data_IF_608928121742
#
_entry.id   IF_608928121742
#
_cell.length_a   1.000
_cell.length_b   1.000
_cell.length_c   1.000
_cell.angle_alpha   90.00
_cell.angle_beta   90.00
_cell.angle_gamma   90.00
#
_symmetry.space_group_name_H-M   'P 1'
#
loop_
_entity.id
_entity.type
_entity.pdbx_description
1 polymer ?
#
# COMPACT_ATOMS: atom_id res chain seq x y z
N UNK A 1 -23.49 30.94 10.03
CA UNK A 1 -23.08 30.23 8.98
C UNK A 1 -23.46 30.39 7.58
N UNK A 2 -22.38 31.08 6.81
CA UNK A 2 -23.33 31.83 5.33
C UNK A 2 -23.72 30.60 4.53
N UNK A 3 -24.71 29.93 4.09
CA UNK A 3 -25.26 29.53 2.63
C UNK A 3 -24.05 29.41 1.62
N UNK A 4 -23.15 28.79 1.27
CA UNK A 4 -22.89 28.68 -0.12
C UNK A 4 -23.83 28.27 -0.85
N UNK A 5 -24.31 28.37 -1.70
CA UNK A 5 -24.96 28.51 -2.59
C UNK A 5 -24.59 28.22 -3.99
N UNK A 6 -23.91 26.85 -3.83
CA UNK A 6 -23.06 26.28 -5.16
C UNK A 6 -23.79 26.59 -6.69
N UNK A 7 -23.42 27.37 -7.34
CA UNK A 7 -23.96 27.71 -8.46
C UNK A 7 -23.78 26.63 -9.13
N UNK A 8 -24.68 26.21 -10.40
CA UNK A 8 -24.32 25.21 -11.39
C UNK A 8 -23.87 25.58 -12.62
N UNK A 9 -23.30 24.79 -13.35
CA UNK A 9 -22.19 24.84 -14.36
C UNK A 9 -23.25 25.34 -14.83
N UNK A 10 -22.47 26.33 -16.22
CA UNK A 10 -23.70 27.11 -17.58
C UNK A 10 -23.35 25.85 -18.61
N UNK A 11 -24.64 25.89 -19.42
CA UNK A 11 -24.95 24.97 -20.73
C UNK A 11 -23.99 25.33 -21.35
N UNK A 12 -22.88 26.02 -21.35
CA UNK A 12 -21.60 26.07 -22.58
C UNK A 12 -20.62 25.35 -21.83
N UNK A 13 -20.05 25.42 -20.61
CA UNK A 13 -19.09 25.14 -20.08
C UNK A 13 -19.61 23.60 -20.02
N UNK A 14 -20.74 22.72 -19.93
CA UNK A 14 -21.49 21.82 -19.61
C UNK A 14 -21.22 21.04 -21.27
N UNK A 15 -21.35 21.58 -21.98
CA UNK A 15 -21.59 21.32 -23.34
C UNK A 15 -19.87 21.17 -23.82
N UNK A 16 -19.37 22.30 -23.49
CA UNK A 16 -17.79 21.84 -23.99
C UNK A 16 -17.06 20.31 -22.95
N UNK A 17 -17.74 20.17 -21.72
CA UNK A 17 -17.14 19.13 -20.96
C UNK A 17 -17.60 17.81 -21.33
N UNK A 18 -18.44 17.64 -22.33
CA UNK A 18 -19.45 16.75 -23.34
C UNK A 18 -18.77 16.28 -24.28
N UNK A 19 -17.67 17.34 -24.75
CA UNK A 19 -17.16 16.91 -26.18
C UNK A 19 -15.59 16.44 -25.60
N UNK A 20 -15.17 16.44 -24.20
CA UNK A 20 -14.06 15.75 -24.07
C UNK A 20 -14.72 14.70 -23.95
N UNK A 21 -13.36 13.55 -23.89
CA UNK A 21 -13.54 12.27 -22.86
C UNK A 21 -11.79 11.82 -22.78
N UNK A 22 -12.03 10.51 -21.60
CA UNK A 22 -10.99 10.16 -20.95
C UNK A 22 -10.11 10.97 -19.99
N UNK A 23 -8.83 11.05 -20.34
CA UNK A 23 -8.05 11.84 -18.90
C UNK A 23 -8.40 13.85 -19.60
N UNK A 24 -8.89 13.75 -20.71
CA UNK A 24 -8.85 15.29 -20.77
C UNK A 24 -10.66 15.92 -19.96
N UNK A 25 -11.51 14.79 -19.93
CA UNK A 25 -12.94 14.98 -19.10
C UNK A 25 -12.42 15.07 -18.28
N UNK A 26 -12.18 14.45 -17.51
CA UNK A 26 -11.85 14.48 -16.20
C UNK A 26 -10.58 15.25 -15.40
N UNK A 27 -9.74 15.22 -16.14
CA UNK A 27 -8.77 17.10 -15.62
C UNK A 27 -9.85 18.22 -15.73
N UNK A 28 -10.74 18.54 -16.81
CA UNK A 28 -11.62 19.54 -17.07
C UNK A 28 -12.40 19.35 -15.98
N UNK A 29 -13.40 17.96 -15.10
CA UNK A 29 -14.04 18.35 -14.30
C UNK A 29 -13.50 18.48 -13.13
N UNK A 30 -12.06 18.52 -12.83
CA UNK A 30 -11.49 18.93 -11.42
C UNK A 30 -11.17 20.59 -11.46
N UNK A 31 -10.74 20.84 -12.40
CA UNK A 31 -10.64 22.44 -13.07
C UNK A 31 -11.69 22.76 -12.36
N UNK A 32 -13.26 22.39 -12.94
CA UNK A 32 -13.77 22.83 -12.72
C UNK A 32 -14.62 22.76 -11.34
N UNK A 33 -14.29 22.05 -10.80
CA UNK A 33 -14.46 21.29 -9.11
C UNK A 33 -13.74 22.87 -8.55
N UNK A 34 -12.64 23.03 -9.28
CA UNK A 34 -11.63 24.07 -8.00
C UNK A 34 -11.49 25.16 -8.54
N UNK A 35 -12.49 25.69 -9.22
CA UNK A 35 -12.77 27.17 -10.04
C UNK A 35 -13.10 27.90 -8.57
N UNK A 36 -12.44 28.84 -8.40
CA UNK A 36 -12.09 29.96 -7.23
C UNK A 36 -13.31 30.53 -6.47
N UNK A 37 -14.70 30.74 -8.43
CA UNK A 37 -15.28 31.78 -7.94
C UNK A 37 -16.76 30.68 -7.59
N UNK A 38 -16.79 29.60 -8.67
CA UNK A 38 -17.82 28.86 -9.21
C UNK A 38 -17.35 26.94 -8.51
N UNK A 39 -16.52 27.15 -8.02
CA UNK A 39 -16.35 25.58 -7.55
C UNK A 39 -16.88 24.81 -6.33
N UNK A 40 -16.39 23.59 -6.35
CA UNK A 40 -17.13 22.85 -4.95
C UNK A 40 -16.12 23.98 -3.56
N UNK A 41 -16.73 23.88 -2.54
CA UNK A 41 -16.24 23.92 -1.43
C UNK A 41 -15.04 23.09 -0.56
N UNK A 42 -15.45 22.03 -0.64
CA UNK A 42 -14.79 20.70 -0.63
C UNK A 42 -13.36 20.92 -1.37
N UNK A 43 -13.69 20.39 -2.56
CA UNK A 43 -12.23 20.37 -3.39
C UNK A 43 -11.69 21.44 -3.45
N UNK A 44 -12.00 23.25 -3.06
CA UNK A 44 -11.27 23.87 -2.99
C UNK A 44 -10.22 24.09 -1.45
N UNK A 45 -11.08 23.05 -0.94
CA UNK A 45 -9.98 23.22 0.61
C UNK A 45 -9.47 22.29 0.83
N UNK A 46 -9.09 21.48 0.13
CA UNK A 46 -7.70 20.41 -0.68
C UNK A 46 -6.75 20.55 -0.51
N UNK A 47 -5.68 20.34 -0.18
CA UNK A 47 -4.48 20.81 -0.03
C UNK A 47 -3.45 18.97 -0.15
N UNK A 48 -2.25 19.03 0.05
CA UNK A 48 -1.17 18.16 0.05
C UNK A 48 -1.53 17.43 0.95
N UNK A 49 -1.73 18.09 2.43
CA UNK A 49 -1.99 17.28 3.33
C UNK A 49 -2.92 16.38 3.46
N UNK A 50 -3.85 17.49 2.93
CA UNK A 50 -5.25 16.76 3.31
C UNK A 50 -5.79 15.59 2.23
N UNK A 51 -4.91 15.40 1.26
CA UNK A 51 -5.37 14.45 -0.14
C UNK A 51 -3.85 13.16 0.19
N UNK A 52 -3.18 13.59 0.89
CA UNK A 52 -2.67 12.39 1.23
C UNK A 52 -3.08 11.25 2.07
N UNK A 53 -4.02 10.78 2.69
CA UNK A 53 -4.53 9.82 3.52
C UNK A 53 -5.42 9.32 2.51
N UNK A 54 -6.06 10.08 1.32
CA UNK A 54 -7.10 9.18 0.67
C UNK A 54 -6.09 8.63 -0.25
N UNK A 55 -4.95 9.18 -1.17
CA UNK A 55 -4.62 8.28 -1.75
C UNK A 55 -3.65 6.91 -1.42
N UNK A 56 -4.07 7.14 -0.02
CA UNK A 56 -3.14 5.66 0.72
C UNK A 56 -4.39 4.29 0.46
N UNK A 57 -5.66 4.95 1.31
CA UNK A 57 -6.50 4.55 1.22
C UNK A 57 -7.34 3.87 -0.05
N UNK A 58 -7.35 4.51 -1.53
CA UNK A 58 -7.75 4.10 -2.45
C UNK A 58 -6.43 2.76 -3.14
N UNK A 59 -5.01 2.99 -2.60
CA UNK A 59 -4.31 2.25 -3.10
C UNK A 59 -4.06 0.60 -2.37
N UNK A 60 -5.06 1.03 -0.96
CA UNK A 60 -5.59 -0.30 -0.32
C UNK A 60 -6.15 -1.28 -0.61
N UNK A 61 -7.63 -0.41 -1.27
CA UNK A 61 -8.54 -0.63 -1.96
C UNK A 61 -8.51 -1.25 -3.66
N UNK A 62 -7.76 -0.84 -4.21
CA UNK A 62 -6.91 -1.19 -5.58
C UNK A 62 -6.53 -2.50 -5.19
N UNK A 63 -5.59 -2.55 -4.07
CA UNK A 63 -5.25 -3.86 -3.52
C UNK A 63 -6.03 -4.94 -3.27
N UNK A 64 -7.15 -4.53 -2.37
CA UNK A 64 -8.20 -5.69 -2.05
C UNK A 64 -8.93 -6.13 -3.29
N UNK A 65 -9.11 -5.32 -3.90
CA UNK A 65 -9.76 -5.54 -5.19
C UNK A 65 -8.40 -6.44 -5.93
N UNK A 66 -8.07 -6.50 -6.36
CA UNK A 66 -6.79 -7.14 -7.23
C UNK A 66 -7.02 -8.86 -6.15
N UNK A 67 -7.01 -8.21 -4.99
CA UNK A 67 -6.31 -9.96 -4.27
C UNK A 67 -8.45 -10.63 -4.27
N UNK A 68 -9.01 -9.70 -4.17
CA UNK A 68 -10.00 -10.36 -4.75
C UNK A 68 -10.40 -11.14 -5.94
N UNK A 69 -9.99 -10.66 -6.83
CA UNK A 69 -9.95 -10.91 -8.37
C UNK A 69 -11.35 -10.24 -9.25
N UNK A 70 -11.77 -8.99 -8.41
CA UNK A 70 -12.82 -8.79 -8.91
C UNK A 70 -12.84 -7.34 -9.66
N UNK A 71 -13.09 -7.99 -11.17
CA UNK A 71 -12.36 -7.17 -11.77
C UNK A 71 -13.17 -5.56 -12.44
N UNK A 72 -14.43 -5.63 -11.76
CA UNK A 72 -15.51 -4.14 -11.70
C UNK A 72 -14.91 -3.17 -10.93
N UNK A 73 -14.35 -3.95 -9.93
CA UNK A 73 -14.08 -3.30 -8.60
C UNK A 73 -12.28 -2.50 -8.59
N UNK A 74 -11.42 -3.40 -9.36
CA UNK A 74 -9.97 -3.23 -9.81
C UNK A 74 -10.10 -2.10 -10.61
N UNK A 75 -11.17 -1.60 -11.78
CA UNK A 75 -11.68 -0.80 -12.58
C UNK A 75 -11.67 0.60 -11.97
N UNK A 76 -12.83 0.32 -11.38
CA UNK A 76 -13.25 1.72 -10.31
C UNK A 76 -12.40 2.20 -8.98
N UNK A 77 -11.54 1.03 -8.57
CA UNK A 77 -10.14 1.67 -8.04
C UNK A 77 -8.80 2.35 -8.36
N UNK A 78 -9.03 1.86 -9.70
CA UNK A 78 -8.13 2.43 -10.81
C UNK A 78 -8.47 4.20 -11.01
N UNK A 79 -9.51 4.37 -10.78
CA UNK A 79 -10.39 5.49 -11.07
C UNK A 79 -10.07 6.36 -10.38
N UNK A 80 -10.32 5.90 -8.88
CA UNK A 80 -10.32 6.75 -7.84
C UNK A 80 -8.83 7.08 -7.42
N UNK A 81 -8.00 6.29 -7.58
CA UNK A 81 -6.46 6.08 -7.53
C UNK A 81 -6.02 7.36 -8.77
N UNK A 82 -6.73 7.26 -9.83
CA UNK A 82 -6.13 7.91 -10.87
C UNK A 82 -6.86 9.55 -10.48
N UNK A 83 -7.91 9.59 -10.37
CA UNK A 83 -8.45 10.71 -9.37
C UNK A 83 -7.92 12.02 -8.23
N UNK A 84 -7.18 10.93 -7.52
CA UNK A 84 -6.09 11.54 -6.67
C UNK A 84 -5.30 12.08 -7.62
N UNK A 85 -4.69 11.42 -8.43
CA UNK A 85 -3.02 11.65 -9.03
C UNK A 85 -3.77 12.92 -9.74
N UNK A 86 -4.86 12.95 -10.35
CA UNK A 86 -5.52 14.16 -11.00
C UNK A 86 -5.52 15.45 -10.28
N UNK A 87 -6.12 15.49 -9.24
CA UNK A 87 -6.35 16.21 -8.07
C UNK A 87 -5.42 16.99 -7.66
N UNK A 88 -4.18 16.10 -6.68
CA UNK A 88 -3.14 16.80 -6.34
C UNK A 88 -2.56 17.25 -7.30
N UNK A 89 -2.42 16.78 -8.36
CA UNK A 89 -1.69 17.81 -9.97
C UNK A 89 -2.21 19.26 -9.70
N UNK A 90 -3.65 18.72 -10.32
CA UNK A 90 -4.26 20.26 -9.83
C UNK A 90 -4.39 21.45 -8.73
N UNK A 91 -4.02 20.62 -7.73
CA UNK A 91 -4.05 21.31 -6.26
C UNK A 91 -2.16 21.92 -6.48
N UNK A 92 -1.07 21.20 -7.35
CA UNK A 92 -0.08 21.74 -7.42
C UNK A 92 -0.20 23.40 -8.80
N UNK A 93 -0.97 22.72 -9.77
CA UNK A 93 -1.24 23.94 -10.83
C UNK A 93 -1.66 24.95 -10.19
N UNK A 94 -2.66 25.14 -9.32
CA UNK A 94 -3.31 26.17 -8.56
C UNK A 94 -2.47 27.02 -7.47
N UNK A 95 -1.24 26.13 -7.54
CA UNK A 95 -0.07 27.04 -6.56
C UNK A 95 1.20 27.50 -7.40
N UNK A 96 0.65 27.01 -9.01
CA UNK A 96 2.46 27.31 -9.54
C UNK A 96 3.32 26.43 -9.46
N UNK A 97 3.08 24.90 -8.56
CA UNK A 97 4.40 24.42 -8.34
C UNK A 97 4.50 23.22 -9.86
N UNK A 98 3.54 22.85 -10.32
CA UNK A 98 3.86 22.06 -11.54
C UNK A 98 2.21 21.42 -11.91
N UNK A 99 2.06 20.90 -13.10
CA UNK A 99 0.44 20.48 -13.87
C UNK A 99 0.45 18.87 -13.85
N UNK A 100 -0.22 18.41 -14.50
CA UNK A 100 -0.56 16.94 -14.70
C UNK A 100 0.17 16.54 -15.51
N UNK A 101 0.69 17.12 -16.86
CA UNK A 101 1.33 17.18 -17.99
C UNK A 101 3.11 16.54 -17.66
N UNK A 102 3.45 17.96 -17.06
CA UNK A 102 4.92 17.51 -15.72
C UNK A 102 4.99 15.89 -14.82
N UNK A 103 3.78 15.74 -14.57
CA UNK A 103 3.61 14.40 -13.45
C UNK A 103 4.36 13.05 -15.05
N UNK A 104 3.19 13.49 -16.01
CA UNK A 104 3.22 12.52 -16.67
C UNK A 104 4.39 12.21 -17.17
N UNK A 105 5.30 13.53 -17.56
CA UNK A 105 6.14 13.17 -18.61
C UNK A 105 7.25 13.06 -17.53
N UNK A 106 7.41 13.18 -16.37
CA UNK A 106 8.30 12.91 -15.43
C UNK A 106 8.51 11.13 -15.31
N UNK A 107 7.64 10.88 -15.25
CA UNK A 107 7.35 8.86 -15.49
C UNK A 107 7.30 8.68 -16.19
N UNK A 108 7.25 9.32 -17.11
CA UNK A 108 7.65 8.60 -19.12
C UNK A 108 8.96 8.85 -19.14
N UNK A 109 9.42 9.61 -18.49
CA UNK A 109 11.33 9.71 -18.63
C UNK A 109 11.80 9.37 -18.32
N UNK A 110 11.34 8.86 -16.93
CA UNK A 110 11.58 8.11 -15.71
C UNK A 110 11.72 6.48 -17.14
N UNK A 111 10.53 5.92 -17.12
CA UNK A 111 10.53 4.45 -17.43
C UNK A 111 10.93 4.14 -18.79
N UNK A 112 11.26 5.44 -19.48
CA UNK A 112 12.37 5.44 -20.65
C UNK A 112 13.79 4.93 -20.20
N UNK A 113 14.03 5.83 -19.79
CA UNK A 113 15.64 5.72 -18.99
C UNK A 113 15.58 4.14 -18.41
N UNK A 114 14.63 3.72 -18.05
CA UNK A 114 14.92 2.28 -17.04
C UNK A 114 14.79 1.32 -17.82
N UNK A 115 14.39 1.78 -18.96
CA UNK A 115 14.19 0.13 -20.16
C UNK A 115 14.90 0.54 -21.45
N UNK A 116 16.40 0.80 -20.99
CA UNK A 116 17.10 1.21 -22.51
C UNK A 116 17.42 -0.47 -23.18
N UNK A 117 17.24 -1.18 -22.86
CA UNK A 117 16.77 -2.47 -23.75
C UNK A 117 15.84 -2.45 -24.77
N UNK A 118 14.47 -1.59 -24.60
CA UNK A 118 13.73 -1.02 -25.55
C UNK A 118 13.92 0.34 -26.36
N UNK A 119 14.32 1.26 -25.61
CA UNK A 119 14.39 2.44 -26.09
C UNK A 119 15.77 3.10 -26.22
N UNK A 120 16.74 2.34 -26.12
CA UNK A 120 18.01 2.88 -26.80
C UNK A 120 18.66 1.87 -27.86
N UNK A 121 18.83 2.62 -28.65
CA UNK A 121 19.39 1.26 -29.86
C UNK A 121 20.85 1.24 -29.74
N UNK A 122 21.55 1.74 -29.02
CA UNK A 122 22.79 1.66 -28.58
C UNK A 122 22.82 0.16 -27.42
N UNK A 123 21.86 -0.26 -27.18
CA UNK A 123 22.08 -1.06 -25.84
C UNK A 123 22.61 -2.50 -26.02
N UNK A 124 23.60 -2.67 -25.67
CA UNK A 124 24.84 -4.19 -25.96
C UNK A 124 23.34 -4.84 -24.93
N UNK A 125 23.08 -6.17 -25.76
CA UNK A 125 22.29 -7.16 -25.69
C UNK A 125 22.78 -8.15 -24.44
N UNK A 126 24.37 -7.91 -24.51
CA UNK A 126 24.80 -8.96 -23.11
C UNK A 126 24.46 -7.88 -21.84
N UNK A 127 24.26 -7.27 -21.77
CA UNK A 127 23.23 -6.93 -20.66
C UNK A 127 22.37 -7.05 -19.88
N UNK A 128 22.25 -8.05 -18.76
CA UNK A 128 20.63 -8.56 -18.28
C UNK A 128 19.88 -7.93 -18.13
N UNK A 129 18.45 -7.96 -18.90
CA UNK A 129 17.54 -6.34 -18.43
C UNK A 129 17.35 -5.93 -17.09
N UNK A 130 17.86 -6.79 -15.84
CA UNK A 130 17.06 -7.00 -14.61
C UNK A 130 18.37 -6.82 -13.55
N UNK A 131 19.57 -6.55 -14.04
CA UNK A 131 21.07 -5.78 -13.83
C UNK A 131 21.12 -4.83 -14.42
N UNK A 132 20.25 -4.16 -15.74
CA UNK A 132 20.79 -2.67 -15.86
C UNK A 132 19.54 -2.14 -15.28
N UNK A 133 18.56 -2.82 -14.69
CA UNK A 133 17.09 -1.89 -14.17
C UNK A 133 17.90 -1.45 -12.71
N UNK A 134 18.36 -2.32 -12.11
CA UNK A 134 18.98 -2.22 -10.38
C UNK A 134 20.24 -1.43 -10.86
N UNK A 135 20.83 -1.33 -11.66
CA UNK A 135 22.48 -0.50 -11.72
C UNK A 135 21.67 1.05 -11.80
N UNK A 136 20.82 1.04 -12.82
CA UNK A 136 19.95 2.46 -13.03
C UNK A 136 19.35 3.03 -12.34
N UNK A 137 18.64 2.27 -10.94
CA UNK A 137 17.96 2.65 -10.02
C UNK A 137 19.14 3.58 -9.00
N UNK A 138 20.23 2.19 -9.04
CA UNK A 138 21.47 2.36 -7.39
C UNK A 138 22.40 4.21 -8.19
N UNK A 139 22.20 4.32 -9.73
CA UNK A 139 22.77 5.45 -10.16
C UNK A 139 22.38 6.69 -9.48
N UNK A 140 20.89 6.76 -9.96
CA UNK A 140 20.10 7.84 -9.76
C UNK A 140 19.80 8.04 -7.98
N UNK A 141 19.71 6.96 -7.15
CA UNK A 141 19.51 7.16 -6.11
C UNK A 141 20.88 8.04 -5.58
N UNK A 142 21.97 7.66 -6.01
CA UNK A 142 23.59 8.22 -5.40
C UNK A 142 23.81 9.63 -6.02
N UNK A 143 23.21 9.68 -7.00
CA UNK A 143 22.62 11.34 -7.46
C UNK A 143 21.83 12.17 -6.28
N UNK A 144 21.02 11.54 -5.92
CA UNK A 144 19.74 12.44 -4.88
C UNK A 144 20.14 12.90 -3.37
N UNK A 145 21.03 11.47 -3.10
CA UNK A 145 21.09 11.15 -1.70
C UNK A 145 22.64 11.55 -1.22
N UNK A 146 23.47 12.48 -0.65
CA UNK A 146 24.54 12.94 -0.35
C UNK A 146 24.32 11.88 1.25
N UNK A 147 23.60 11.01 1.22
CA UNK A 147 23.87 10.31 2.44
C UNK A 147 24.90 8.83 2.48
N UNK A 148 25.72 9.35 3.67
CA UNK A 148 26.87 8.41 4.82
C UNK A 148 26.40 7.14 4.43
N UNK A 149 25.19 6.69 5.00
CA UNK A 149 25.14 5.55 5.03
C UNK A 149 24.08 4.81 4.26
N UNK A 150 24.08 3.90 4.09
CA UNK A 150 23.45 2.94 3.08
C UNK A 150 21.97 2.73 3.28
N UNK A 151 21.95 2.93 5.11
CA UNK A 151 20.54 2.54 5.37
C UNK A 151 19.73 3.93 5.10
N UNK A 152 20.27 4.91 5.66
CA UNK A 152 19.25 6.17 5.59
C UNK A 152 18.86 6.41 3.71
N UNK A 153 19.01 5.60 2.78
CA UNK A 153 19.02 5.70 1.66
C UNK A 153 17.15 5.18 1.54
N UNK A 154 16.80 4.43 2.44
CA UNK A 154 15.59 3.59 2.50
C UNK A 154 14.27 4.61 3.37
N UNK A 155 13.10 5.34 2.36
CA UNK A 155 12.42 5.97 2.77
C UNK A 155 11.12 5.42 4.19
N UNK A 156 11.62 7.00 4.93
CA UNK A 156 11.06 6.70 6.26
C UNK A 156 9.55 6.78 6.03
N UNK A 157 9.02 7.39 5.34
CA UNK A 157 7.71 7.76 5.31
C UNK A 157 6.99 6.69 4.94
N UNK A 158 7.26 5.53 4.88
CA UNK A 158 6.37 4.66 4.14
C UNK A 158 5.78 3.29 5.12
N UNK A 159 4.97 2.79 4.86
CA UNK A 159 4.42 1.10 5.61
C UNK A 159 5.36 0.83 6.62
N UNK A 160 5.38 0.49 7.99
CA UNK A 160 6.65 -0.49 8.51
C UNK A 160 7.27 -1.52 8.22
N UNK A 161 5.58 -2.63 8.18
CA UNK A 161 6.37 -3.69 7.21
C UNK A 161 7.26 -3.52 5.55
N UNK A 162 6.65 -2.67 5.47
CA UNK A 162 7.44 -2.18 3.76
C UNK A 162 8.85 -1.31 4.39
N UNK A 163 8.60 -0.85 4.81
CA UNK A 163 9.84 -0.03 5.26
C UNK A 163 11.25 -0.88 5.92
N UNK A 164 10.48 -2.07 6.51
CA UNK A 164 11.84 -3.24 7.10
C UNK A 164 11.74 -4.25 6.06
N UNK A 165 10.73 -4.26 5.05
CA UNK A 165 11.36 -5.15 4.41
C UNK A 165 12.09 -4.93 3.12
N UNK A 166 12.32 -3.31 2.86
CA UNK A 166 13.28 -2.63 2.31
C UNK A 166 14.75 -2.47 2.99
N UNK A 167 14.40 -1.96 3.90
CA UNK A 167 15.78 -2.19 5.04
C UNK A 167 16.67 -3.29 4.89
N UNK A 168 16.21 -4.67 5.05
CA UNK A 168 16.95 -6.28 5.08
C UNK A 168 17.48 -5.94 3.62
N UNK A 169 16.25 -6.08 2.52
CA UNK A 169 17.04 -6.16 0.57
C UNK A 169 18.45 -5.21 0.99
N UNK A 170 18.31 -4.09 1.35
CA UNK A 170 19.36 -3.28 1.05
C UNK A 170 20.70 -3.89 1.92
N UNK A 171 20.24 -4.45 3.06
CA UNK A 171 21.51 -5.16 3.84
C UNK A 171 22.14 -6.11 3.30
N UNK A 172 20.79 -7.08 2.69
CA UNK A 172 21.40 -8.61 1.89
C UNK A 172 21.97 -7.96 0.57
N UNK A 173 22.03 -6.47 0.05
CA UNK A 173 22.53 -6.25 -1.19
C UNK A 173 24.40 -6.14 -1.15
N UNK A 174 24.45 -5.82 0.55
CA UNK A 174 26.07 -5.69 1.05
C UNK A 174 26.33 -7.27 1.23
N UNK A 175 25.90 -8.32 1.10
CA UNK A 175 26.29 -9.38 1.86
C UNK A 175 25.71 -9.52 3.11
N UNK A 176 25.11 -9.01 3.80
CA UNK A 176 24.48 -8.40 5.35
C UNK A 176 23.53 -9.23 5.05
N UNK A 177 23.33 -10.65 5.21
CA UNK A 177 22.23 -11.68 5.08
C UNK A 177 22.12 -12.92 5.65
N UNK A 178 21.56 -13.95 6.22
CA UNK A 178 20.99 -15.44 6.64
C UNK A 178 21.72 -15.81 5.53
N UNK A 179 22.29 -17.31 5.74
CA UNK A 179 22.70 -18.26 4.21
C UNK A 179 21.44 -18.76 4.02
N UNK A 180 20.35 -19.59 4.63
CA UNK A 180 19.69 -20.10 4.41
C UNK A 180 18.34 -19.59 6.04
N UNK A 181 16.80 -20.43 5.51
CA UNK A 181 15.51 -19.86 6.18
C UNK A 181 15.53 -20.92 7.39
N UNK A 182 16.22 -21.80 7.22
CA UNK A 182 16.83 -22.27 8.86
C UNK A 182 17.31 -21.46 10.15
N UNK A 183 18.18 -20.52 9.12
CA UNK A 183 19.13 -19.66 10.42
C UNK A 183 18.27 -18.46 10.32
N UNK A 184 16.95 -18.78 9.84
CA UNK A 184 15.86 -17.47 10.24
C UNK A 184 15.16 -18.01 11.33
N UNK A 185 14.63 -19.45 11.06
CA UNK A 185 13.70 -19.59 11.97
C UNK A 185 14.29 -20.02 13.39
N UNK A 186 15.99 -20.51 13.28
CA UNK A 186 16.05 -20.24 14.86
C UNK A 186 16.36 -19.12 15.21
N UNK A 187 16.14 -18.04 14.64
CA UNK A 187 16.40 -16.46 15.27
C UNK A 187 15.19 -16.32 15.64
N UNK A 188 14.08 -16.98 15.01
CA UNK A 188 13.12 -16.38 14.95
C UNK A 188 12.69 -17.40 17.07
N UNK A 189 13.16 -18.67 17.03
CA UNK A 189 13.10 -19.18 18.28
C UNK A 189 13.74 -18.58 19.49
N UNK A 190 15.08 -17.96 19.10
CA UNK A 190 15.76 -17.21 20.16
C UNK A 190 14.46 -15.88 20.40
N UNK A 191 14.17 -15.08 19.22
CA UNK A 191 13.49 -13.77 19.82
C UNK A 191 12.00 -14.24 20.44
N UNK A 192 11.48 -15.45 20.58
CA UNK A 192 10.77 -15.78 21.34
C UNK A 192 11.08 -16.04 22.88
N UNK A 193 12.29 -16.99 22.79
CA UNK A 193 12.47 -17.17 23.80
C UNK A 193 13.21 -15.98 24.95
N UNK A 194 13.67 -14.98 24.23
CA UNK A 194 14.08 -13.25 24.95
C UNK A 194 12.62 -12.80 25.02
N UNK A 195 11.67 -12.72 24.33
CA UNK A 195 10.33 -12.65 25.12
C UNK A 195 10.00 -13.23 26.17
N UNK A 196 10.05 -14.22 25.98
CA UNK A 196 9.15 -15.19 27.46
C UNK A 196 10.21 -14.88 28.21
N UNK A 197 11.65 -14.40 28.26
CA UNK A 197 12.11 -13.89 29.86
C UNK A 197 12.06 -12.78 29.73
N UNK A 198 11.96 -11.63 29.01
CA UNK A 198 11.41 -10.44 29.22
C UNK A 198 9.79 -10.14 29.90
N UNK A 199 8.84 -11.15 29.58
CA UNK A 199 7.87 -11.06 30.18
C UNK A 199 7.94 -11.56 32.01
N UNK A 200 8.80 -12.38 31.96
CA UNK A 200 8.79 -13.00 33.57
C UNK A 200 9.51 -11.82 34.42
N UNK A 201 10.29 -10.83 33.77
CA UNK A 201 11.00 -9.85 34.33
C UNK A 201 9.84 -8.72 34.54
N UNK A 202 8.92 -8.43 33.83
CA UNK A 202 7.24 -7.42 33.35
C UNK A 202 8.03 -5.79 33.17
N UNK A 203 9.36 -6.06 32.70
CA UNK A 203 9.60 -4.89 32.01
C UNK A 203 8.99 -4.59 30.43
N UNK A 204 7.87 -3.51 30.64
CA UNK A 204 7.44 -3.11 29.47
C UNK A 204 8.29 -2.59 28.32
N UNK A 205 9.81 -1.82 28.73
CA UNK A 205 10.48 -1.70 27.59
C UNK A 205 11.27 -2.77 27.41
N UNK A 206 11.76 -3.92 28.15
CA UNK A 206 12.75 -4.89 27.26
C UNK A 206 11.71 -5.56 26.55
N UNK A 207 9.86 -5.90 26.92
CA UNK A 207 9.32 -6.33 25.87
C UNK A 207 9.18 -5.95 24.89
N UNK A 208 9.10 -4.83 24.88
CA UNK A 208 8.65 -3.58 23.23
C UNK A 208 10.12 -4.08 22.74
N UNK A 209 11.18 -4.22 23.07
CA UNK A 209 11.92 -3.96 22.13
C UNK A 209 11.78 -6.00 21.72
N UNK A 210 11.71 -7.06 22.05
CA UNK A 210 11.75 -8.16 21.85
C UNK A 210 10.80 -8.12 21.11
N UNK A 211 9.52 -7.92 21.18
CA UNK A 211 8.96 -8.09 20.25
C UNK A 211 8.76 -7.41 18.88
N UNK A 212 9.69 -6.06 19.07
CA UNK A 212 10.10 -5.56 18.02
C UNK A 212 11.26 -6.14 17.09
N UNK A 213 11.81 -6.95 17.52
CA UNK A 213 13.15 -8.14 16.89
C UNK A 213 11.87 -9.40 16.49
N UNK A 214 11.71 -9.91 17.11
CA UNK A 214 10.75 -10.72 16.75
C UNK A 214 9.99 -10.28 15.49
N UNK A 215 9.28 -9.76 15.51
CA UNK A 215 8.33 -9.07 14.48
C UNK A 215 9.55 -8.62 12.87
N UNK A 216 10.20 -8.02 13.67
CA UNK A 216 11.37 -7.32 12.04
C UNK A 216 12.06 -9.03 12.06
N UNK A 217 12.65 -9.80 12.37
CA UNK A 217 12.64 -11.41 11.93
C UNK A 217 11.60 -12.47 11.14
N UNK A 218 10.41 -12.26 11.80
CA UNK A 218 9.22 -12.73 11.10
C UNK A 218 9.30 -12.04 9.37
N UNK A 219 9.80 -10.94 9.09
CA UNK A 219 9.79 -10.06 8.29
C UNK A 219 10.45 -10.45 7.29
N UNK A 220 11.87 -11.05 7.79
CA UNK A 220 12.92 -11.35 7.20
C UNK A 220 12.74 -12.54 6.51
N UNK A 221 12.25 -13.82 7.49
CA UNK A 221 11.41 -15.42 6.88
C UNK A 221 10.71 -14.70 5.55
N UNK A 222 9.58 -13.82 5.93
CA UNK A 222 9.10 -13.34 4.59
C UNK A 222 9.57 -12.97 2.82
N UNK A 223 10.59 -12.41 3.15
CA UNK A 223 11.64 -11.52 2.37
C UNK A 223 12.37 -13.01 1.71
N UNK A 224 12.87 -13.68 2.56
CA UNK A 224 13.52 -15.20 2.04
C UNK A 224 12.71 -16.02 1.49
N UNK A 225 11.46 -16.39 1.91
CA UNK A 225 10.97 -16.74 1.77
C UNK A 225 9.77 -16.54 -0.18
N UNK A 226 10.63 -15.41 -0.75
CA UNK A 226 10.03 -14.49 -1.37
C UNK A 226 8.41 -14.02 -1.41
N UNK A 227 7.79 -13.67 -0.06
CA UNK A 227 6.38 -13.30 0.17
C UNK A 227 6.05 -12.01 0.44
N UNK A 228 5.50 -10.99 -0.02
CA UNK A 228 5.33 -9.92 0.40
C UNK A 228 4.25 -9.77 1.63
N UNK A 229 5.29 -9.31 3.28
CA UNK A 229 4.63 -9.21 4.47
C UNK A 229 3.16 -8.73 4.56
N UNK A 230 3.20 -7.82 3.97
CA UNK A 230 1.60 -7.03 3.52
C UNK A 230 1.19 -7.47 3.39
N UNK A 231 0.70 -8.27 2.11
CA UNK A 231 0.22 -9.17 1.61
C UNK A 231 -0.33 -10.15 2.58
N UNK A 232 1.00 -11.09 2.68
CA UNK A 232 0.76 -11.85 3.90
C UNK A 232 -0.29 -11.85 5.32
N UNK A 233 -0.23 -11.00 5.79
CA UNK A 233 -0.54 -10.33 7.01
C UNK A 233 -2.64 -9.94 6.37
N UNK A 234 -2.31 -9.25 5.37
CA UNK A 234 -3.36 -9.02 4.97
C UNK A 234 -4.36 -10.51 4.30
N UNK A 235 -4.02 -11.43 3.92
CA UNK A 235 -4.85 -12.55 3.71
C UNK A 235 -4.98 -12.97 4.51
N UNK A 236 -4.23 -13.15 5.81
CA UNK A 236 -4.67 -13.66 7.05
C UNK A 236 -5.61 -13.25 8.10
N UNK A 237 -5.72 -11.66 7.75
CA UNK A 237 -6.85 -10.50 8.23
C UNK A 237 -8.06 -11.34 7.31
N UNK A 238 -8.12 -11.25 6.68
CA UNK A 238 -9.46 -11.66 5.70
C UNK A 238 -9.93 -13.03 5.89
N UNK A 239 -9.06 -13.77 5.96
CA UNK A 239 -9.12 -15.35 6.76
C UNK A 239 -10.32 -15.83 8.22
N UNK A 240 -9.04 -14.32 9.03
CA UNK A 240 -10.03 -14.71 10.31
C UNK A 240 -11.25 -13.53 10.22
N UNK A 241 -11.41 -12.64 9.07
CA UNK A 241 -12.93 -11.69 9.30
C UNK A 241 -13.79 -13.29 8.65
N UNK A 242 -13.50 -13.65 7.48
CA UNK A 242 -14.56 -14.35 6.77
C UNK A 242 -15.12 -15.76 8.12
N UNK A 243 -13.99 -16.51 8.48
CA UNK A 243 -14.55 -17.39 9.80
C UNK A 243 -15.76 -16.51 11.25
N UNK A 244 -14.94 -14.99 11.05
CA UNK A 244 -15.69 -14.73 12.16
C UNK A 244 -16.81 -14.31 11.56
N UNK A 245 -16.97 -13.96 10.36
CA UNK A 245 -18.56 -13.55 10.13
C UNK A 245 -19.22 -14.60 9.88
N UNK A 246 -18.94 -16.08 9.54
CA UNK A 246 -19.53 -17.27 8.88
C UNK A 246 -19.57 -17.77 10.75
N UNK A 247 -18.74 -17.09 12.23
CA UNK A 247 -19.60 -17.73 13.59
C UNK A 247 -20.37 -17.22 13.98
N UNK A 248 -20.47 -15.69 13.28
CA UNK A 248 -21.80 -14.37 13.74
C UNK A 248 -22.73 -15.29 13.17
N UNK A 249 -23.03 -15.36 11.80
CA UNK A 249 -24.41 -16.06 10.93
C UNK A 249 -24.54 -17.69 11.80
N UNK A 250 -23.34 -18.37 12.32
CA UNK A 250 -24.17 -19.69 13.10
C UNK A 250 -24.73 -19.14 14.39
N UNK A 251 -24.43 -18.08 15.29
CA UNK A 251 -24.79 -17.16 16.48
C UNK A 251 -26.41 -16.65 16.10
N UNK A 252 -26.62 -16.10 15.10
CA UNK A 252 -27.64 -15.89 14.71
C UNK A 252 -28.88 -16.45 14.31
N UNK A 253 -28.51 -17.63 13.75
CA UNK A 253 -29.46 -18.35 13.12
C UNK A 253 -29.45 -19.65 14.11
N UNK A 254 -29.26 -19.65 14.37
CA UNK A 254 -29.56 -20.54 15.82
C UNK A 254 -29.77 -19.86 17.29
N UNK A 255 -30.54 -18.14 17.06
CA UNK A 255 -30.82 -17.31 18.10
C UNK A 255 -30.06 -17.49 19.48
N UNK A 256 -28.46 -17.90 19.14
CA UNK A 256 -27.40 -17.96 20.37
C UNK A 256 -27.45 -16.05 20.96
N UNK A 257 -26.74 -16.02 22.22
CA UNK A 257 -26.49 -14.46 22.37
C UNK A 257 -24.87 -14.68 22.69
N UNK A 258 -24.99 -13.71 22.13
CA UNK A 258 -22.85 -13.55 22.89
C UNK A 258 -22.56 -13.54 24.01
N UNK A 259 -23.57 -12.71 24.75
CA UNK A 259 -22.87 -12.83 26.65
C UNK A 259 -23.45 -14.02 27.08
N UNK A 260 -24.23 -15.23 26.48
CA UNK A 260 -24.50 -16.59 26.82
C UNK A 260 -23.19 -17.16 26.79
N UNK A 261 -22.49 -17.20 25.98
CA UNK A 261 -21.32 -18.20 25.13
C UNK A 261 -20.04 -17.87 26.37
N UNK A 262 -19.85 -18.96 26.73
CA UNK A 262 -18.38 -19.08 27.18
C UNK A 262 -17.24 -19.32 26.61
N UNK A 263 -16.15 -19.08 27.34
CA UNK A 263 -15.13 -19.47 26.47
C UNK A 263 -14.80 -20.80 25.71
N UNK A 264 -14.93 -21.79 25.81
CA UNK A 264 -15.03 -22.90 25.43
C UNK A 264 -16.07 -23.00 24.24
N UNK A 265 -17.33 -22.40 24.38
CA UNK A 265 -18.29 -22.44 22.90
C UNK A 265 -17.43 -21.42 22.13
N UNK A 266 -16.85 -20.59 22.03
CA UNK A 266 -16.10 -20.13 21.04
C UNK A 266 -15.35 -20.90 20.04
N UNK A 267 -14.57 -21.19 20.88
CA UNK A 267 -13.26 -22.60 20.91
C UNK A 267 -13.91 -23.31 19.74
N UNK A 268 -15.22 -23.86 20.19
CA UNK A 268 -16.18 -25.10 19.53
C UNK A 268 -16.74 -24.38 18.31
N UNK A 269 -17.14 -23.26 18.02
CA UNK A 269 -17.56 -22.71 16.85
C UNK A 269 -16.78 -22.09 15.92
N UNK A 270 -15.56 -21.73 16.33
CA UNK A 270 -14.46 -21.25 16.21
C UNK A 270 -13.78 -22.67 15.08
N UNK A 271 -13.75 -23.83 15.93
CA UNK A 271 -13.32 -25.08 15.43
C UNK A 271 -14.13 -25.53 14.35
N UNK A 272 -15.27 -25.56 14.37
CA UNK A 272 -16.16 -25.91 13.00
C UNK A 272 -16.16 -24.64 11.75
N UNK A 273 -15.96 -23.44 12.05
CA UNK A 273 -16.08 -22.71 10.62
C UNK A 273 -14.95 -23.05 10.01
N UNK A 274 -13.40 -23.40 11.10
CA UNK A 274 -12.49 -23.55 10.14
C UNK A 274 -12.31 -24.92 9.94
N UNK A 275 -13.10 -26.26 10.38
CA UNK A 275 -13.03 -27.30 9.48
C UNK A 275 -14.13 -27.40 7.79
N UNK A 276 -15.20 -26.66 8.34
CA UNK A 276 -15.88 -26.73 7.42
C UNK A 276 -15.23 -26.21 5.96
N UNK A 277 -14.20 -25.23 6.13
CA UNK A 277 -13.77 -24.18 4.74
C UNK A 277 -11.96 -25.10 4.37
N UNK A 278 -11.85 -25.63 5.38
CA UNK A 278 -10.77 -26.95 5.03
C UNK A 278 -11.47 -28.20 4.00
N UNK A 279 -12.70 -28.28 4.47
CA UNK A 279 -13.25 -29.50 3.35
C UNK A 279 -13.87 -29.10 1.71
N UNK A 280 -13.81 -27.77 2.10
CA UNK A 280 -13.65 -26.97 0.80
C UNK A 280 -13.07 -26.73 -0.36
N UNK A 281 -11.67 -27.06 0.23
CA UNK A 281 -10.16 -26.93 -0.09
C UNK A 281 -10.25 -28.31 -0.55
N UNK A 282 -10.34 -29.34 -0.13
CA UNK A 282 -9.93 -30.69 -0.83
C UNK A 282 -11.17 -31.14 -1.86
#
# INVERSE_FOLDING_TARGET
MKRFKMKKISDEKLSELNRLESIAKIRKVIQILRDPIDGCPWDLKQDYNSLAPYSIEEAYELADAIENNDIQEIKKELGDLLLQVILISQVADDKGDFDFDDVANEISKKIIRRHPQIFDKNYNENDLPHESWEKIKKLEKNKITNTKNTLDQVEKNIPTLLRSLKIQKKAASLNFDWENETQVLNKIDEEIYELKDALKVNNKKIIEEELGDLFFTIINLSRRLNLDPEQTIRKANKKFTTRFNEMENFIEDNKLKWHNLKKHDFKNLWNKVKNNQRGINE
#
